data_IF_845510480472
#
_entry.id   IF_845510480472
#
_cell.length_a   1.000
_cell.length_b   1.000
_cell.length_c   1.000
_cell.angle_alpha   90.00
_cell.angle_beta   90.00
_cell.angle_gamma   90.00
#
_symmetry.space_group_name_H-M   'P 1'
#
loop_
_entity.id
_entity.type
_entity.pdbx_description
1 polymer ?
#
# COMPACT_ATOMS: atom_id res chain seq x y z
N UNK A 1 27.98 36.10 3.38
CA UNK A 1 28.31 34.63 3.45
C UNK A 1 27.67 33.58 2.21
N UNK A 2 28.85 33.00 1.53
CA UNK A 2 28.27 32.55 0.03
C UNK A 2 27.32 31.13 1.14
N UNK A 3 26.59 30.39 0.67
CA UNK A 3 25.80 29.54 1.53
C UNK A 3 26.02 28.29 0.26
N UNK A 4 26.36 27.44 0.56
CA UNK A 4 26.32 26.01 -0.11
C UNK A 4 25.27 25.67 -0.36
N UNK A 5 24.72 25.21 0.56
CA UNK A 5 23.40 24.44 0.40
C UNK A 5 22.16 25.34 1.30
N UNK A 6 20.66 25.29 0.65
CA UNK A 6 19.96 25.84 1.74
C UNK A 6 19.01 24.80 1.81
N UNK A 7 18.26 24.18 2.83
CA UNK A 7 17.31 23.06 2.53
C UNK A 7 15.46 23.97 2.72
N UNK A 8 14.95 23.75 1.63
CA UNK A 8 13.28 24.47 1.71
C UNK A 8 12.19 23.55 2.26
N UNK A 9 11.84 23.44 3.51
CA UNK A 9 10.63 22.68 3.50
C UNK A 9 9.05 23.26 3.70
N UNK A 10 8.70 22.54 3.15
CA UNK A 10 7.08 22.70 2.43
C UNK A 10 6.26 21.85 3.45
N UNK A 11 5.46 22.86 3.78
CA UNK A 11 3.94 22.01 4.41
C UNK A 11 2.89 22.27 3.26
N UNK A 12 2.82 21.26 2.43
CA UNK A 12 1.67 21.53 1.43
C UNK A 12 0.23 21.28 1.58
N UNK A 13 -0.65 21.62 1.45
CA UNK A 13 -2.17 21.39 1.56
C UNK A 13 -2.64 21.54 0.00
N UNK A 14 -4.06 21.46 -0.11
CA UNK A 14 -4.39 21.83 -1.22
C UNK A 14 -4.89 23.33 -2.34
N UNK A 15 -4.42 23.87 -1.12
CA UNK A 15 -5.12 25.28 -1.82
C UNK A 15 -3.89 26.34 -1.34
N UNK A 16 -2.96 25.98 -0.52
CA UNK A 16 -1.74 26.45 -0.10
C UNK A 16 -0.48 26.06 0.26
N UNK A 17 0.71 26.04 0.15
CA UNK A 17 1.84 25.63 0.70
C UNK A 17 2.78 26.97 1.69
N UNK A 18 2.91 26.13 2.88
CA UNK A 18 3.87 27.06 3.71
C UNK A 18 5.39 26.32 3.66
N UNK A 19 6.37 27.48 3.53
CA UNK A 19 7.86 27.55 2.79
C UNK A 19 8.52 27.99 3.75
N UNK A 20 9.81 27.41 4.11
CA UNK A 20 10.86 28.14 5.26
C UNK A 20 12.34 27.97 4.16
N UNK A 21 13.14 28.59 4.63
CA UNK A 21 14.36 28.19 4.29
C UNK A 21 15.48 27.65 5.97
N UNK A 22 16.29 27.14 5.93
CA UNK A 22 16.81 26.24 6.62
C UNK A 22 18.47 26.17 6.40
N UNK A 23 19.46 26.58 7.33
CA UNK A 23 20.47 26.28 6.77
C UNK A 23 21.47 25.97 7.79
N UNK A 24 22.30 24.98 7.83
CA UNK A 24 23.24 24.28 8.91
C UNK A 24 23.90 25.76 9.68
N UNK A 25 24.45 26.98 9.40
CA UNK A 25 24.96 27.65 10.02
C UNK A 25 24.54 28.40 10.93
N UNK A 26 23.12 28.91 10.47
CA UNK A 26 22.36 29.61 11.39
C UNK A 26 21.17 28.55 12.16
N UNK A 27 21.13 27.07 11.93
CA UNK A 27 20.08 26.31 12.83
C UNK A 27 18.97 26.42 13.10
N UNK A 28 18.78 27.43 12.34
CA UNK A 28 16.92 28.11 12.61
C UNK A 28 15.98 28.25 10.94
N UNK A 29 15.06 28.37 11.03
CA UNK A 29 13.91 28.96 10.16
C UNK A 29 13.87 30.23 9.35
N UNK A 30 13.72 30.25 8.33
CA UNK A 30 14.45 31.61 8.69
C UNK A 30 12.80 31.62 6.86
N UNK A 31 12.44 32.90 6.79
CA UNK A 31 11.95 33.34 5.15
C UNK A 31 10.27 32.53 5.10
N UNK A 32 10.30 32.43 6.48
CA UNK A 32 8.49 31.86 6.42
C UNK A 32 7.61 32.77 5.51
N UNK A 33 7.45 31.77 4.54
CA UNK A 33 5.82 32.25 3.78
C UNK A 33 5.32 31.75 3.33
N UNK A 34 3.74 31.90 2.94
CA UNK A 34 2.32 30.78 3.07
C UNK A 34 1.95 31.52 1.12
N UNK A 35 1.83 30.76 0.34
CA UNK A 35 1.72 30.92 -0.97
C UNK A 35 0.80 29.86 -1.56
N UNK A 36 0.09 30.16 -2.73
CA UNK A 36 -0.60 29.52 -2.96
C UNK A 36 -0.54 28.12 -3.35
N UNK A 37 -1.02 26.83 -3.61
CA UNK A 37 -1.03 25.59 -3.79
C UNK A 37 -0.51 25.53 -5.57
N UNK A 38 0.48 26.04 -5.93
CA UNK A 38 0.96 25.94 -7.15
C UNK A 38 1.98 25.89 -7.41
N UNK A 39 3.15 24.71 -7.85
CA UNK A 39 4.57 24.85 -8.35
C UNK A 39 5.41 26.40 -8.70
N UNK A 40 4.27 26.97 -9.53
CA UNK A 40 5.36 28.21 -9.87
C UNK A 40 5.10 29.21 -8.73
N UNK A 41 4.61 29.13 -7.48
CA UNK A 41 4.33 30.12 -6.38
C UNK A 41 5.97 29.94 -5.69
N UNK A 42 6.34 28.12 -5.58
CA UNK A 42 7.50 27.69 -4.93
C UNK A 42 8.81 28.18 -5.78
N UNK A 43 8.53 28.11 -7.31
CA UNK A 43 9.60 28.59 -7.86
C UNK A 43 10.12 29.97 -7.89
N UNK A 44 8.72 31.22 -7.96
CA UNK A 44 8.97 32.22 -7.68
C UNK A 44 9.66 32.84 -6.08
N UNK A 45 9.45 31.73 -4.89
CA UNK A 45 10.06 31.68 -3.73
C UNK A 45 11.35 31.44 -4.18
N UNK A 46 11.66 30.59 -4.55
CA UNK A 46 13.22 30.18 -4.86
C UNK A 46 14.21 31.42 -5.51
N UNK A 47 13.59 31.96 -6.07
CA UNK A 47 13.91 32.76 -6.99
C UNK A 47 14.26 33.99 -6.31
N UNK A 48 13.13 34.44 -5.32
CA UNK A 48 13.42 35.90 -4.12
C UNK A 48 14.78 34.70 -3.44
N UNK A 49 14.63 33.70 -3.02
CA UNK A 49 15.72 33.55 -1.88
C UNK A 49 17.06 33.43 -2.81
N UNK A 50 17.28 33.64 -3.80
CA UNK A 50 18.97 33.48 -4.46
C UNK A 50 19.12 35.15 -4.02
N UNK A 51 18.43 35.98 -4.12
CA UNK A 51 18.67 37.23 -3.56
C UNK A 51 19.24 37.86 -2.15
N UNK A 52 18.78 36.57 -0.94
CA UNK A 52 19.25 36.07 0.02
C UNK A 52 20.65 35.43 0.08
N UNK A 53 20.73 34.20 -0.50
CA UNK A 53 21.78 33.24 -0.46
C UNK A 53 22.49 33.34 -1.42
N UNK A 54 22.34 34.16 -2.23
CA UNK A 54 23.41 33.99 -3.65
C UNK A 54 23.03 33.13 -5.00
N UNK A 55 23.44 33.60 -5.56
CA UNK A 55 23.30 32.68 -7.52
C UNK A 55 23.55 31.11 -6.86
N UNK A 56 24.94 31.08 -6.42
CA UNK A 56 25.02 29.93 -6.57
C UNK A 56 24.92 28.43 -5.21
N UNK A 57 23.64 29.52 -4.57
CA UNK A 57 23.33 28.36 -3.89
C UNK A 57 21.85 27.64 -4.16
N UNK A 58 22.42 26.19 -3.87
CA UNK A 58 22.03 25.27 -4.12
C UNK A 58 20.65 25.06 -3.28
N UNK A 59 19.68 24.63 -3.87
CA UNK A 59 18.41 24.68 -3.41
C UNK A 59 17.99 23.10 -3.13
N UNK A 60 17.24 22.28 -1.88
CA UNK A 60 17.04 21.32 -1.60
C UNK A 60 15.61 21.38 -0.97
N UNK A 61 14.25 21.28 -1.80
CA UNK A 61 13.40 21.24 -1.75
C UNK A 61 12.63 19.98 -0.90
N UNK A 62 11.98 19.61 -0.04
CA UNK A 62 11.84 18.52 0.35
C UNK A 62 9.76 18.80 0.97
N UNK A 63 9.00 18.09 1.25
CA UNK A 63 7.87 17.73 2.00
C UNK A 63 7.53 16.53 2.07
N UNK A 64 6.21 16.42 3.44
CA UNK A 64 5.67 15.30 3.66
C UNK A 64 5.12 14.41 2.98
N UNK A 65 4.98 12.93 2.90
CA UNK A 65 3.97 12.25 2.05
C UNK A 65 2.97 12.15 2.75
N UNK A 66 1.52 12.72 1.55
CA UNK A 66 0.55 13.51 1.77
C UNK A 66 -0.37 12.86 0.45
N UNK A 67 -1.84 13.55 0.89
CA UNK A 67 -2.74 13.22 -0.32
C UNK A 67 -2.58 13.51 -1.60
N UNK A 68 -1.72 14.49 -1.99
CA UNK A 68 -1.16 15.07 -3.08
C UNK A 68 -0.46 14.51 -4.05
N UNK A 69 0.11 13.35 -3.44
CA UNK A 69 0.71 12.38 -4.35
C UNK A 69 2.30 13.32 -4.87
N UNK A 70 2.53 12.56 -6.10
CA UNK A 70 4.07 13.05 -6.43
C UNK A 70 4.17 14.20 -7.97
N UNK A 71 2.80 14.91 -7.79
CA UNK A 71 2.31 15.91 -8.77
C UNK A 71 3.21 16.73 -8.73
N UNK A 72 3.45 17.55 -7.49
CA UNK A 72 4.44 18.57 -7.18
C UNK A 72 5.91 18.26 -7.30
N UNK A 73 5.96 17.07 -6.98
CA UNK A 73 7.30 16.20 -7.40
C UNK A 73 7.57 16.57 -8.36
N UNK A 74 7.50 15.88 -9.46
CA UNK A 74 7.61 15.57 -10.78
C UNK A 74 7.66 17.55 -11.44
N UNK A 75 6.48 18.24 -10.87
CA UNK A 75 6.93 19.63 -11.65
C UNK A 75 7.70 20.18 -11.51
N UNK A 76 8.34 20.17 -10.01
CA UNK A 76 9.70 20.56 -9.12
C UNK A 76 10.92 20.51 -10.12
N UNK A 77 11.16 18.95 -9.86
CA UNK A 77 12.10 18.66 -10.65
C UNK A 77 12.15 18.50 -12.27
N UNK A 78 11.20 18.91 -13.19
CA UNK A 78 11.33 18.91 -14.38
C UNK A 78 12.10 20.49 -14.55
N UNK A 79 11.79 21.41 -13.59
CA UNK A 79 12.18 22.45 -13.66
C UNK A 79 13.96 22.48 -12.91
N UNK A 80 14.17 21.64 -12.42
CA UNK A 80 15.56 21.33 -12.31
C UNK A 80 15.67 21.53 -10.76
N UNK A 81 14.92 22.03 -10.21
CA UNK A 81 14.53 21.89 -8.65
C UNK A 81 14.70 20.46 -7.69
N UNK A 82 15.41 20.51 -7.20
CA UNK A 82 16.14 19.06 -6.07
C UNK A 82 15.15 18.99 -4.79
N UNK A 83 13.97 17.77 -5.47
CA UNK A 83 12.98 18.14 -4.53
C UNK A 83 13.42 16.61 -4.02
N UNK A 84 13.01 16.07 -2.46
CA UNK A 84 12.82 15.08 -1.63
C UNK A 84 11.55 14.77 -1.10
N UNK A 85 10.66 13.67 -1.36
CA UNK A 85 9.34 13.53 -0.10
C UNK A 85 9.63 12.95 0.95
N UNK A 86 9.58 13.41 1.82
CA UNK A 86 9.51 12.65 3.12
C UNK A 86 8.65 11.46 4.18
N UNK A 87 9.34 10.65 4.63
CA UNK A 87 7.99 9.42 4.82
C UNK A 87 7.99 10.07 6.39
N UNK A 88 6.11 10.47 6.60
CA UNK A 88 6.19 10.95 7.93
C UNK A 88 6.33 10.18 9.26
N UNK A 89 6.36 9.03 8.55
CA UNK A 89 7.14 7.49 9.69
C UNK A 89 7.94 7.71 10.67
N UNK A 90 9.14 8.25 9.36
CA UNK A 90 10.43 8.36 10.07
C UNK A 90 11.24 9.77 10.80
N UNK A 91 10.03 10.83 10.36
CA UNK A 91 10.47 12.05 10.78
C UNK A 91 10.63 12.07 12.13
N UNK A 92 11.27 12.68 13.21
CA UNK A 92 11.13 12.59 14.46
C UNK A 92 10.44 13.69 14.85
N UNK A 93 9.45 13.13 16.08
CA UNK A 93 7.89 13.48 16.75
C UNK A 93 8.34 14.72 17.71
N UNK A 94 7.90 16.16 17.22
CA UNK A 94 7.75 17.08 18.30
C UNK A 94 7.94 16.75 19.80
N UNK A 95 9.07 16.72 20.92
CA UNK A 95 8.66 16.62 22.11
C UNK A 95 7.76 17.89 22.66
N UNK A 96 6.64 17.42 23.75
CA UNK A 96 6.27 18.06 24.85
C UNK A 96 4.41 17.85 24.52
N UNK A 97 3.97 17.85 25.85
CA UNK A 97 2.40 17.33 26.07
C UNK A 97 1.41 18.25 25.07
N UNK A 98 1.92 19.88 24.95
CA UNK A 98 0.78 20.53 23.99
C UNK A 98 1.22 20.50 22.59
N UNK A 99 0.77 20.25 21.97
CA UNK A 99 0.96 20.21 20.00
C UNK A 99 0.23 21.60 19.89
N UNK A 100 1.09 22.27 19.68
CA UNK A 100 0.45 23.19 18.86
C UNK A 100 1.05 23.37 17.64
N UNK A 101 0.38 22.59 16.62
CA UNK A 101 0.14 22.41 15.50
C UNK A 101 0.15 23.50 14.52
N UNK A 102 0.71 24.30 13.49
CA UNK A 102 0.97 25.23 12.67
C UNK A 102 1.55 24.79 11.54
N UNK A 103 1.37 25.02 10.11
CA UNK A 103 2.27 25.03 8.91
C UNK A 103 3.30 25.45 8.88
N UNK A 104 3.67 26.75 9.45
CA UNK A 104 4.91 27.10 9.66
C UNK A 104 5.82 26.19 10.39
N UNK A 105 5.46 25.76 11.47
CA UNK A 105 5.90 24.85 12.41
C UNK A 105 6.57 23.20 11.69
N UNK A 106 5.08 22.88 11.05
CA UNK A 106 5.55 21.73 9.65
C UNK A 106 6.38 22.28 8.93
N UNK A 107 6.83 23.03 8.09
CA UNK A 107 7.26 23.36 7.37
C UNK A 107 8.70 23.68 8.04
N UNK A 108 9.12 24.18 9.15
CA UNK A 108 10.27 24.31 9.36
C UNK A 108 10.64 22.94 9.97
N UNK A 109 10.46 21.92 11.09
CA UNK A 109 10.72 20.62 10.84
C UNK A 109 10.95 20.00 9.55
N UNK A 110 10.08 20.57 9.03
CA UNK A 110 10.70 19.41 7.21
C UNK A 110 12.41 19.85 6.97
N UNK A 111 12.24 21.01 6.73
CA UNK A 111 13.75 21.96 6.76
C UNK A 111 14.63 21.56 7.53
N UNK A 112 14.46 21.38 8.93
CA UNK A 112 15.40 20.55 9.60
C UNK A 112 15.79 19.47 9.45
N UNK A 113 14.73 18.53 9.36
CA UNK A 113 15.00 17.15 8.54
C UNK A 113 15.77 16.77 7.29
N UNK A 114 15.47 17.64 6.85
CA UNK A 114 16.04 17.60 4.86
C UNK A 114 18.02 18.36 5.67
N UNK A 115 17.85 19.13 6.68
CA UNK A 115 19.45 19.59 6.60
C UNK A 115 20.15 18.48 7.77
N UNK A 116 19.70 17.60 8.20
CA UNK A 116 20.18 16.72 9.11
C UNK A 116 20.14 15.23 9.02
N UNK A 117 19.38 15.06 7.79
CA UNK A 117 18.77 13.74 6.77
C UNK A 117 18.15 13.49 8.04
N UNK A 118 17.17 14.18 8.72
CA UNK A 118 16.24 12.97 9.94
C UNK A 118 15.21 12.28 9.22
N UNK A 119 15.35 11.43 8.16
CA UNK A 119 14.11 10.89 7.26
C UNK A 119 14.85 10.18 6.48
N UNK A 120 13.58 9.14 6.04
CA UNK A 120 13.99 8.12 4.83
C UNK A 120 12.79 8.74 3.94
N UNK A 121 14.02 8.96 2.71
CA UNK A 121 12.73 9.58 1.41
C UNK A 121 11.55 8.42 1.23
N UNK A 122 10.61 9.03 0.28
CA UNK A 122 9.72 7.66 -0.22
C UNK A 122 9.76 7.66 -1.60
N UNK A 123 10.53 6.21 -1.74
CA UNK A 123 10.52 6.19 -3.48
C UNK A 123 9.65 6.21 -4.15
N UNK A 124 9.93 7.14 -5.38
CA UNK A 124 8.85 7.77 -6.63
C UNK A 124 9.08 6.65 -7.80
N UNK A 125 7.60 6.32 -7.45
CA UNK A 125 7.19 5.34 -8.71
C UNK A 125 7.63 6.17 -10.13
N UNK A 126 7.86 5.33 -11.14
CA UNK A 126 7.79 5.42 -12.71
C UNK A 126 5.82 5.96 -12.53
N UNK A 127 5.90 7.14 -14.26
CA UNK A 127 4.37 7.57 -14.16
C UNK A 127 3.59 6.16 -14.46
N UNK A 128 4.49 5.41 -15.43
CA UNK A 128 3.41 4.27 -15.31
C UNK A 128 3.24 3.17 -14.48
N UNK A 129 3.97 2.61 -13.31
CA UNK A 129 3.74 2.31 -11.85
C UNK A 129 2.74 3.03 -11.65
N UNK A 130 2.80 4.60 -11.14
CA UNK A 130 1.78 5.46 -10.66
C UNK A 130 0.33 5.13 -11.42
N UNK A 131 0.33 5.08 -12.86
CA UNK A 131 -0.75 4.88 -13.39
C UNK A 131 -1.52 3.54 -12.93
N UNK A 132 -0.77 2.46 -13.09
CA UNK A 132 -1.11 0.59 -12.86
C UNK A 132 -1.17 1.02 -11.37
N UNK A 133 -1.05 1.48 -10.46
CA UNK A 133 -1.20 1.49 -9.00
C UNK A 133 -2.91 2.24 -8.77
N UNK A 134 -2.89 3.07 -9.12
CA UNK A 134 -4.14 3.80 -9.35
C UNK A 134 -5.05 3.32 -9.92
N UNK A 135 -4.85 2.17 -11.52
CA UNK A 135 -6.12 1.89 -11.85
C UNK A 135 -6.31 0.21 -10.92
N UNK A 136 -5.11 -0.46 -10.01
CA UNK A 136 -5.70 -1.40 -9.23
C UNK A 136 -5.87 -0.50 -8.09
N UNK A 137 -5.72 0.36 -7.17
CA UNK A 137 -6.84 0.86 -6.10
C UNK A 137 -8.33 1.00 -6.51
N UNK A 138 -8.68 1.59 -7.78
CA UNK A 138 -9.91 1.86 -8.62
C UNK A 138 -10.53 0.73 -8.45
N UNK A 139 -10.13 -0.62 -8.97
CA UNK A 139 -10.56 -1.51 -8.87
C UNK A 139 -10.99 -2.23 -7.42
N UNK A 140 -10.04 -2.08 -6.64
CA UNK A 140 -10.28 -2.63 -5.00
C UNK A 140 -11.54 -1.75 -4.73
N UNK A 141 -11.39 -0.59 -5.14
CA UNK A 141 -12.75 0.42 -4.64
C UNK A 141 -14.01 -0.33 -4.66
N UNK A 142 -14.24 -0.64 -6.48
CA UNK A 142 -15.43 -1.53 -6.92
C UNK A 142 -15.27 -2.70 -6.00
N UNK A 143 -14.34 -3.65 -5.98
CA UNK A 143 -14.68 -4.78 -5.20
C UNK A 143 -15.05 -4.17 -3.98
N UNK A 144 -15.00 -3.64 -2.81
CA UNK A 144 -15.36 -2.84 -1.44
C UNK A 144 -16.80 -2.62 -1.74
N UNK A 145 -17.25 -2.10 -3.39
CA UNK A 145 -18.70 -1.77 -3.52
C UNK A 145 -19.61 -2.90 -3.51
N UNK A 146 -19.04 -3.77 -4.52
CA UNK A 146 -19.45 -5.18 -4.49
C UNK A 146 -20.07 -5.71 -3.08
N UNK A 147 -18.69 -5.90 -2.45
CA UNK A 147 -19.14 -6.48 -1.12
C UNK A 147 -20.06 -5.73 -0.03
N UNK A 148 -20.28 -4.57 -0.16
CA UNK A 148 -21.14 -3.18 0.66
C UNK A 148 -22.78 -3.76 0.05
N UNK A 149 -23.06 -4.13 -1.48
CA UNK A 149 -24.17 -4.37 -1.81
C UNK A 149 -24.70 -6.06 -2.19
N UNK A 150 -23.60 -6.88 -1.64
CA UNK A 150 -23.82 -8.25 -0.82
C UNK A 150 -24.12 -8.16 0.11
N UNK A 151 -23.61 -6.89 1.31
CA UNK A 151 -24.09 -7.17 2.28
C UNK A 151 -25.44 -6.61 2.47
N UNK A 152 -25.66 -5.41 2.05
CA UNK A 152 -27.38 -4.94 1.90
C UNK A 152 -28.48 -5.81 1.07
N UNK A 153 -28.31 -6.94 0.33
CA UNK A 153 -28.58 -7.94 -0.04
C UNK A 153 -29.03 -8.95 0.59
N UNK A 154 -28.24 -9.40 1.56
CA UNK A 154 -28.40 -10.51 2.59
C UNK A 154 -28.99 -9.77 3.82
N UNK A 155 -28.72 -8.20 4.45
CA UNK A 155 -29.52 -7.90 5.07
C UNK A 155 -31.01 -7.35 4.78
N UNK A 156 -31.50 -7.06 3.66
CA UNK A 156 -32.73 -7.45 3.08
C UNK A 156 -33.37 -8.22 3.70
N UNK A 157 -32.93 -9.74 2.79
CA UNK A 157 -33.86 -10.98 2.74
C UNK A 157 -33.81 -11.58 4.55
N UNK A 158 -32.91 -10.67 5.54
CA UNK A 158 -32.79 -10.89 7.10
C UNK A 158 -34.04 -10.28 7.33
N UNK A 159 -33.98 -8.99 6.87
CA UNK A 159 -35.19 -7.89 7.66
C UNK A 159 -36.82 -8.76 6.88
N UNK A 160 -37.07 -9.05 5.84
CA UNK A 160 -38.22 -9.90 5.18
C UNK A 160 -38.17 -11.09 5.69
N UNK A 161 -38.08 -11.99 5.65
CA UNK A 161 -37.68 -13.27 6.74
C UNK A 161 -37.64 -14.32 5.09
N UNK A 162 -36.93 -13.59 3.78
CA UNK A 162 -36.56 -14.34 2.76
C UNK A 162 -35.29 -15.47 3.44
N UNK A 163 -35.27 -16.55 3.24
CA UNK A 163 -34.31 -17.59 3.84
C UNK A 163 -33.72 -18.86 2.86
N UNK A 164 -32.30 -19.17 2.55
CA UNK A 164 -31.82 -19.98 1.43
C UNK A 164 -31.23 -20.57 2.23
N UNK A 165 -32.41 -21.83 2.11
CA UNK A 165 -31.86 -23.05 2.98
C UNK A 165 -31.27 -24.28 2.35
N UNK A 166 -31.02 -23.94 0.86
CA UNK A 166 -30.39 -25.34 0.34
C UNK A 166 -28.92 -25.43 0.39
N UNK A 167 -27.83 -24.15 1.32
CA UNK A 167 -27.09 -24.87 1.41
C UNK A 167 -26.30 -23.28 2.01
N UNK A 168 -25.17 -23.27 3.00
CA UNK A 168 -24.95 -22.81 3.96
C UNK A 168 -23.32 -21.21 2.85
N UNK A 169 -23.73 -21.85 1.53
CA UNK A 169 -23.06 -20.73 0.75
C UNK A 169 -23.64 -19.92 0.29
N UNK A 170 -23.44 -18.65 0.04
CA UNK A 170 -24.67 -17.96 -0.77
C UNK A 170 -23.44 -17.45 -1.83
N UNK A 171 -23.77 -16.24 -2.89
CA UNK A 171 -23.35 -16.18 -3.90
C UNK A 171 -22.96 -16.96 -4.94
N UNK A 172 -22.89 -18.39 -4.93
CA UNK A 172 -23.21 -19.42 -6.03
C UNK A 172 -24.22 -19.15 -6.97
N UNK A 173 -24.38 -20.09 -8.32
CA UNK A 173 -25.40 -19.66 -9.29
C UNK A 173 -26.63 -20.20 -8.69
N UNK A 174 -26.74 -20.95 -7.84
CA UNK A 174 -28.13 -21.84 -7.18
C UNK A 174 -28.35 -20.67 -6.37
N UNK A 175 -27.89 -19.75 -5.45
CA UNK A 175 -28.25 -18.42 -4.67
C UNK A 175 -28.63 -17.24 -5.11
N UNK A 176 -27.61 -16.82 -6.16
CA UNK A 176 -28.20 -15.76 -7.00
C UNK A 176 -29.39 -16.36 -8.10
N UNK A 177 -30.00 -17.60 -8.66
CA UNK A 177 -31.06 -17.99 -8.84
C UNK A 177 -32.17 -17.61 -8.01
N UNK A 178 -32.02 -18.07 -7.01
CA UNK A 178 -32.98 -18.25 -5.98
C UNK A 178 -33.25 -16.58 -5.34
N UNK A 179 -32.29 -15.81 -5.19
CA UNK A 179 -32.66 -14.31 -5.03
C UNK A 179 -33.38 -13.55 -6.28
N UNK A 180 -33.10 -14.10 -7.19
CA UNK A 180 -33.86 -13.77 -8.63
C UNK A 180 -35.17 -14.30 -8.88
N UNK A 181 -35.22 -15.31 -8.51
CA UNK A 181 -36.61 -15.71 -8.02
C UNK A 181 -37.82 -15.43 -7.07
N UNK A 182 -37.67 -14.57 -6.16
CA UNK A 182 -38.20 -13.64 -5.08
C UNK A 182 -38.89 -12.83 -5.89
N UNK A 183 -40.26 -12.76 -4.90
CA UNK A 183 -41.26 -11.83 -5.77
C UNK A 183 -41.62 -11.31 -4.17
N UNK A 184 -41.09 -10.50 -3.60
CA UNK A 184 -41.84 -9.35 -2.93
C UNK A 184 -43.12 -8.84 -3.34
N UNK A 185 -43.93 -8.41 -1.95
CA UNK A 185 -45.13 -7.20 -2.79
C UNK A 185 -44.74 -6.39 -2.74
N UNK A 186 -45.55 -5.09 -3.74
CA UNK A 186 -45.03 -3.65 -4.11
C UNK A 186 -43.88 -3.20 -4.17
N UNK A 187 -43.51 -2.45 -3.54
CA UNK A 187 -42.45 -1.43 -3.19
C UNK A 187 -40.87 -2.60 -3.14
N UNK A 188 -40.89 -3.18 -2.39
CA UNK A 188 -39.88 -4.52 -2.01
C UNK A 188 -39.15 -4.97 -2.91
N UNK A 189 -40.43 -5.18 -4.33
CA UNK A 189 -39.75 -5.98 -5.50
C UNK A 189 -38.94 -4.71 -6.62
N UNK A 190 -39.19 -3.72 -6.42
CA UNK A 190 -38.49 -2.83 -6.43
C UNK A 190 -36.94 -2.92 -6.24
N UNK A 191 -36.87 -2.03 -4.47
CA UNK A 191 -35.35 -2.48 -3.96
C UNK A 191 -34.66 -3.53 -4.22
N UNK A 192 -35.52 -4.91 -4.43
CA UNK A 192 -34.48 -5.66 -4.46
C UNK A 192 -34.21 -6.28 -5.97
N UNK A 193 -34.92 -5.74 -7.48
CA UNK A 193 -34.01 -5.23 -8.32
C UNK A 193 -33.17 -4.33 -8.16
N UNK A 194 -33.09 -3.28 -7.91
CA UNK A 194 -32.62 -2.42 -7.67
C UNK A 194 -31.14 -2.72 -7.24
N UNK A 195 -31.04 -3.63 -6.49
CA UNK A 195 -30.37 -4.34 -5.97
C UNK A 195 -29.53 -5.38 -6.54
N UNK A 196 -29.80 -6.05 -6.83
CA UNK A 196 -29.55 -6.97 -7.91
C UNK A 196 -29.28 -6.45 -9.24
N UNK A 197 -29.95 -5.72 -9.61
CA UNK A 197 -29.09 -4.44 -10.78
C UNK A 197 -27.45 -3.94 -10.71
N UNK A 198 -27.25 -3.38 -9.34
CA UNK A 198 -26.02 -2.85 -8.76
C UNK A 198 -25.21 -3.87 -8.90
N UNK A 199 -25.59 -5.44 -7.77
CA UNK A 199 -24.90 -6.90 -8.08
C UNK A 199 -23.96 -6.69 -9.39
N UNK A 200 -25.05 -6.93 -10.30
CA UNK A 200 -24.60 -7.43 -11.59
C UNK A 200 -24.01 -6.47 -12.56
N UNK A 201 -23.69 -5.05 -12.38
CA UNK A 201 -23.22 -4.18 -13.15
C UNK A 201 -21.70 -4.32 -12.39
N UNK A 202 -21.79 -3.84 -10.81
CA UNK A 202 -20.55 -4.01 -10.45
C UNK A 202 -19.42 -5.28 -10.55
N UNK A 203 -20.50 -6.64 -11.10
CA UNK A 203 -19.69 -7.98 -10.87
C UNK A 203 -18.71 -7.29 -12.58
N UNK A 204 -19.80 -7.34 -13.52
CA UNK A 204 -19.39 -7.62 -14.61
C UNK A 204 -18.26 -6.33 -14.63
N UNK A 205 -18.61 -4.90 -14.54
CA UNK A 205 -17.62 -4.20 -14.30
C UNK A 205 -16.08 -4.57 -13.65
N UNK A 206 -16.01 -5.18 -12.99
CA UNK A 206 -14.95 -5.90 -12.10
C UNK A 206 -14.37 -7.07 -12.95
N UNK A 207 -15.01 -7.56 -13.89
CA UNK A 207 -14.29 -8.58 -14.63
C UNK A 207 -13.54 -7.96 -16.08
N UNK A 208 -14.11 -7.30 -16.34
CA UNK A 208 -13.87 -5.69 -17.27
C UNK A 208 -12.06 -5.72 -16.74
N UNK A 209 -12.03 -5.07 -15.19
CA UNK A 209 -11.25 -4.75 -14.75
C UNK A 209 -10.12 -5.52 -14.38
N UNK A 210 -10.53 -6.71 -13.95
CA UNK A 210 -9.45 -8.18 -14.19
C UNK A 210 -8.70 -8.30 -14.91
N UNK A 211 -9.65 -8.40 -16.42
CA UNK A 211 -9.10 -8.56 -17.54
C UNK A 211 -8.31 -7.49 -17.79
N UNK A 212 -8.38 -5.97 -18.13
CA UNK A 212 -7.52 -5.23 -17.84
C UNK A 212 -6.00 -5.39 -17.07
N UNK A 213 -6.12 -5.69 -16.12
CA UNK A 213 -5.20 -6.07 -15.01
C UNK A 213 -4.24 -6.65 -15.54
N UNK A 214 -5.10 -8.52 -16.33
CA UNK A 214 -3.99 -9.75 -17.14
C UNK A 214 -3.48 -8.65 -18.13
N UNK A 215 -4.01 -8.02 -18.96
CA UNK A 215 -3.47 -7.44 -20.22
C UNK A 215 -2.08 -6.65 -19.19
N UNK A 216 -2.22 -5.59 -18.50
CA UNK A 216 -1.20 -4.98 -18.09
C UNK A 216 -0.28 -5.85 -17.24
N UNK A 217 -0.32 -6.78 -16.70
CA UNK A 217 0.42 -7.43 -16.23
C UNK A 217 1.66 -7.91 -17.16
N UNK A 218 0.80 -8.73 -18.61
CA UNK A 218 1.63 -9.03 -19.42
C UNK A 218 2.78 -8.12 -20.70
N UNK A 219 2.41 -7.28 -19.94
CA UNK A 219 3.17 -5.95 -20.60
C UNK A 219 5.25 -6.33 -20.23
N UNK A 220 5.61 -5.78 -20.63
CA UNK A 220 7.49 -6.15 -20.97
C UNK A 220 8.18 -6.08 -19.08
N UNK A 221 7.39 -4.82 -19.24
CA UNK A 221 8.05 -4.49 -17.84
C UNK A 221 7.57 -5.26 -16.25
N UNK A 222 6.42 -5.86 -16.70
CA UNK A 222 5.64 -6.86 -15.07
C UNK A 222 5.60 -8.28 -15.88
N UNK A 223 5.66 -8.73 -17.18
CA UNK A 223 5.54 -10.05 -17.27
C UNK A 223 6.51 -11.10 -16.45
N UNK A 224 7.76 -10.66 -16.15
CA UNK A 224 8.34 -12.20 -16.04
C UNK A 224 8.36 -11.79 -14.32
N UNK A 225 8.03 -10.61 -13.76
CA UNK A 225 8.25 -10.47 -12.27
C UNK A 225 6.84 -11.14 -11.42
N UNK A 226 5.66 -10.67 -12.32
CA UNK A 226 4.56 -11.39 -12.26
C UNK A 226 4.18 -12.99 -12.56
N UNK A 227 5.02 -13.45 -13.14
CA UNK A 227 5.05 -15.00 -13.82
C UNK A 227 6.07 -15.65 -12.30
N UNK A 228 7.17 -14.93 -12.27
CA UNK A 228 7.77 -15.38 -10.86
C UNK A 228 7.03 -15.12 -9.45
N UNK A 229 6.52 -14.09 -9.05
CA UNK A 229 5.91 -14.54 -8.21
C UNK A 229 4.44 -15.76 -7.90
N UNK A 230 3.90 -15.58 -9.23
CA UNK A 230 2.70 -16.34 -8.90
C UNK A 230 3.21 -17.79 -9.37
N UNK A 231 4.05 -18.28 -8.91
CA UNK A 231 4.58 -19.58 -8.55
C UNK A 231 4.79 -19.54 -7.06
N UNK A 232 4.52 -18.29 -5.87
CA UNK A 232 3.84 -19.00 -4.63
C UNK A 232 2.41 -19.29 -4.54
N UNK A 233 2.38 -19.95 -3.92
CA UNK A 233 0.48 -20.36 -3.72
C UNK A 233 -0.01 -19.14 -2.98
N UNK A 234 -0.99 -19.24 -3.34
CA UNK A 234 -2.25 -17.85 -3.08
C UNK A 234 -1.22 -16.71 -3.96
N UNK A 235 -0.36 -16.27 -4.82
CA UNK A 235 -0.16 -15.01 -5.40
C UNK A 235 -0.94 -15.55 -6.83
N UNK A 236 -1.75 -14.30 -7.10
CA UNK A 236 -2.56 -14.73 -8.50
C UNK A 236 -2.01 -13.13 -9.02
N UNK A 237 -1.92 -13.02 -10.76
CA UNK A 237 -1.52 -11.88 -11.48
C UNK A 237 -2.08 -10.47 -10.85
N UNK A 238 -3.09 -10.38 -10.25
CA UNK A 238 -3.57 -9.15 -9.81
C UNK A 238 -2.72 -8.75 -8.52
N UNK A 239 -2.15 -9.74 -7.33
CA UNK A 239 -1.87 -9.39 -6.10
C UNK A 239 -0.06 -9.17 -6.98
N UNK A 240 0.49 -10.61 -8.03
CA UNK A 240 1.68 -10.05 -8.36
C UNK A 240 2.15 -8.49 -8.93
N UNK A 241 0.89 -7.87 -9.42
CA UNK A 241 1.24 -6.32 -9.79
C UNK A 241 1.11 -5.29 -8.73
N UNK A 242 -0.10 -5.42 -8.55
CA UNK A 242 -0.16 -4.72 -6.85
C UNK A 242 0.88 -4.71 -6.06
N UNK A 243 1.72 -5.91 -5.92
CA UNK A 243 2.91 -5.89 -4.99
C UNK A 243 3.74 -5.03 -6.16
N UNK A 244 4.41 -5.58 -7.55
CA UNK A 244 5.06 -4.62 -7.92
C UNK A 244 5.13 -3.41 -8.09
N UNK A 245 4.18 -2.75 -8.24
CA UNK A 245 3.53 -1.56 -9.04
C UNK A 245 3.77 -0.62 -7.04
N UNK A 246 3.57 -0.74 -6.32
CA UNK A 246 3.29 -0.11 -4.85
C UNK A 246 4.26 -0.72 -4.15
N UNK A 247 5.55 -1.54 -4.62
CA UNK A 247 6.86 -1.85 -3.99
C UNK A 247 7.95 -0.78 -4.87
N UNK A 248 7.22 -1.31 -6.02
CA UNK A 248 8.95 -0.23 -7.31
C UNK A 248 10.07 -1.28 -7.05
N UNK A 249 11.09 -0.49 -6.86
CA UNK A 249 12.42 -1.73 -6.68
C UNK A 249 12.43 -2.04 -5.14
N UNK A 250 12.49 -3.50 -5.16
CA UNK A 250 12.97 -4.53 -4.22
C UNK A 250 14.11 -4.20 -3.34
N UNK A 251 15.00 -3.55 -4.09
CA UNK A 251 16.57 -3.50 -3.61
C UNK A 251 17.25 -2.29 -2.46
N UNK A 252 15.87 -1.32 -2.96
CA UNK A 252 16.01 -0.48 -1.69
C UNK A 252 15.74 -0.82 -0.46
N UNK A 253 15.33 -2.29 -0.07
CA UNK A 253 15.78 -2.65 1.00
C UNK A 253 16.96 -3.59 1.49
N UNK A 254 17.64 -3.28 2.47
CA UNK A 254 19.31 -4.19 2.86
C UNK A 254 18.53 -5.78 2.75
N UNK A 255 17.56 -5.37 3.36
CA UNK A 255 16.92 -7.18 3.88
C UNK A 255 16.01 -7.29 3.65
N UNK A 256 15.37 -8.43 3.99
CA UNK A 256 13.79 -9.09 4.12
C UNK A 256 13.16 -8.76 5.13
N UNK A 257 13.93 -8.58 6.55
CA UNK A 257 13.38 -8.12 7.46
C UNK A 257 13.23 -6.41 7.48
N UNK A 258 13.81 -5.60 7.09
CA UNK A 258 13.16 -4.47 6.05
C UNK A 258 12.21 -3.98 5.87
N UNK A 259 12.29 -4.99 4.53
CA UNK A 259 10.92 -5.18 3.51
C UNK A 259 9.56 -5.31 5.01
N UNK A 260 9.39 -6.65 5.24
CA UNK A 260 8.67 -6.98 6.43
C UNK A 260 8.17 -5.59 7.43
N UNK A 261 9.26 -4.80 8.17
CA UNK A 261 8.83 -3.52 8.86
C UNK A 261 8.43 -2.43 7.71
N UNK A 262 8.49 -2.35 6.67
CA UNK A 262 7.59 -1.09 5.47
C UNK A 262 5.95 -1.80 5.34
N UNK A 263 5.92 -2.84 5.34
CA UNK A 263 4.81 -3.82 4.93
C UNK A 263 4.18 -3.28 6.26
N UNK A 264 5.03 -3.24 7.65
CA UNK A 264 4.22 -3.20 9.11
C UNK A 264 3.93 -4.35 9.39
N UNK A 265 4.59 -5.30 8.69
CA UNK A 265 4.27 -7.30 9.63
C UNK A 265 5.16 -7.43 10.59
N UNK A 266 6.18 -6.15 10.86
CA UNK A 266 6.67 -7.10 12.18
C UNK A 266 6.10 -6.30 13.45
N UNK A 267 5.84 -7.52 14.46
CA UNK A 267 5.66 -7.39 15.32
C UNK A 267 6.68 -6.06 16.28
N UNK A 268 5.09 -4.94 16.97
CA UNK A 268 6.37 -3.95 17.96
C UNK A 268 6.31 -4.62 19.40
N UNK A 269 7.41 -3.69 19.65
CA UNK A 269 7.73 -4.43 21.19
C UNK A 269 7.73 -2.86 22.47
N UNK A 270 7.41 -3.14 23.40
CA UNK A 270 7.26 -2.22 24.44
C UNK A 270 8.00 -2.92 25.83
N UNK A 271 8.86 -2.65 25.39
CA UNK A 271 10.49 -3.55 26.88
C UNK A 271 10.68 -2.72 27.54
N UNK A 272 10.44 -2.64 29.25
CA UNK A 272 11.50 -1.70 29.78
C UNK A 272 12.14 -2.97 30.71
N UNK A 273 13.25 -2.35 30.98
CA UNK A 273 14.00 -3.36 31.83
C UNK A 273 14.31 -4.52 31.86
N UNK A 274 13.44 -5.50 32.65
CA UNK A 274 13.63 -6.81 32.42
C UNK A 274 12.40 -8.12 31.70
N UNK A 275 11.40 -7.15 31.58
CA UNK A 275 10.16 -6.94 31.33
C UNK A 275 10.25 -7.16 29.86
N UNK A 276 10.10 -8.24 29.29
CA UNK A 276 9.55 -8.04 27.18
C UNK A 276 8.20 -8.22 26.80
N UNK A 277 7.46 -6.89 26.34
CA UNK A 277 6.17 -7.23 26.55
C UNK A 277 6.12 -6.88 25.07
N UNK A 278 5.74 -7.87 24.02
CA UNK A 278 5.41 -8.67 22.17
C UNK A 278 4.34 -7.83 22.20
N UNK A 279 3.63 -6.99 21.36
CA UNK A 279 3.03 -6.59 20.62
C UNK A 279 2.30 -6.84 19.89
N UNK A 280 1.76 -6.71 18.95
CA UNK A 280 0.95 -7.25 17.75
C UNK A 280 1.66 -6.31 16.76
N UNK A 281 1.15 -6.01 15.48
CA UNK A 281 2.13 -6.03 14.42
C UNK A 281 2.08 -4.43 13.77
N UNK A 282 3.10 -4.04 13.97
CA UNK A 282 3.15 -2.33 13.87
C UNK A 282 2.59 -1.47 13.56
N UNK A 283 1.60 -2.55 12.34
CA UNK A 283 0.77 -1.90 11.12
C UNK A 283 1.18 -0.15 10.63
N UNK A 284 2.23 0.38 10.89
CA UNK A 284 3.42 1.25 10.05
C UNK A 284 3.30 1.30 8.70
N UNK A 285 3.48 1.51 7.26
CA UNK A 285 3.73 1.51 6.30
C UNK A 285 2.45 0.88 5.47
N UNK A 286 3.16 0.23 4.55
CA UNK A 286 1.66 0.50 3.45
C UNK A 286 0.89 -0.46 3.36
N UNK A 287 -0.58 -0.15 3.90
CA UNK A 287 -1.39 -1.18 4.03
C UNK A 287 -2.17 -1.69 3.36
N UNK A 288 -2.22 -1.74 1.93
CA UNK A 288 -2.43 -2.25 0.77
C UNK A 288 -1.78 -3.46 0.55
N UNK A 289 -0.53 -3.43 0.51
CA UNK A 289 0.62 -4.64 0.57
C UNK A 289 -0.18 -5.65 1.61
N UNK A 290 0.19 -4.93 2.72
CA UNK A 290 -0.41 -5.79 4.04
C UNK A 290 -1.50 -6.64 3.75
N UNK A 291 -2.02 -6.17 3.57
CA UNK A 291 -3.84 -6.64 2.99
C UNK A 291 -3.92 -7.65 2.53
N UNK A 292 -2.89 -7.42 1.21
CA UNK A 292 -3.18 -8.69 0.18
C UNK A 292 -2.44 -9.76 0.67
N UNK A 293 -1.28 -9.71 1.11
CA UNK A 293 -0.42 -10.63 2.07
C UNK A 293 -1.10 -11.34 2.79
N UNK A 294 -1.91 -10.87 3.90
CA UNK A 294 -2.78 -11.48 4.70
C UNK A 294 -3.93 -12.51 4.06
N UNK A 295 -4.72 -11.84 3.23
CA UNK A 295 -5.73 -12.60 2.30
C UNK A 295 -4.68 -13.65 1.60
N UNK A 296 -3.80 -13.35 1.03
CA UNK A 296 -2.98 -14.48 0.46
C UNK A 296 -2.55 -15.81 1.43
N UNK A 297 -2.11 -15.26 2.74
CA UNK A 297 -1.76 -16.32 3.60
C UNK A 297 -2.97 -17.21 3.79
N UNK A 298 -4.19 -16.72 3.60
CA UNK A 298 -5.49 -17.59 3.77
C UNK A 298 -5.45 -19.10 3.02
N UNK A 299 -4.28 -19.22 1.69
CA UNK A 299 -4.27 -19.78 1.00
C UNK A 299 -3.23 -21.23 1.68
N UNK A 300 -2.20 -20.62 2.69
CA UNK A 300 -1.96 -21.47 3.14
C UNK A 300 -2.51 -22.48 4.32
N UNK A 301 -3.48 -21.88 4.80
CA UNK A 301 -4.18 -22.71 5.97
C UNK A 301 -4.83 -23.83 5.73
N UNK A 302 -5.18 -24.46 4.35
CA UNK A 302 -5.88 -25.62 3.78
C UNK A 302 -4.70 -26.21 3.36
N UNK A 303 -5.14 -28.16 2.78
CA UNK A 303 -4.09 -28.85 1.82
C UNK A 303 -3.05 -29.16 2.63
N UNK A 304 -2.50 -30.23 2.02
CA UNK A 304 -1.45 -31.27 2.82
C UNK A 304 0.16 -30.56 2.26
N UNK A 305 0.64 -30.82 3.15
CA UNK A 305 1.98 -29.80 2.96
C UNK A 305 2.83 -30.67 1.98
N UNK A 306 3.75 -30.11 1.44
CA UNK A 306 4.17 -30.37 -0.49
C UNK A 306 3.18 -30.29 -1.56
N UNK A 307 1.74 -30.94 -0.94
CA UNK A 307 1.11 -31.09 -2.18
C UNK A 307 0.93 -29.42 -3.40
N UNK A 308 0.76 -29.81 -4.38
CA UNK A 308 0.65 -28.66 -5.37
C UNK A 308 -0.56 -29.07 -6.14
N UNK A 309 -2.03 -28.11 -6.23
CA UNK A 309 -2.83 -28.62 -6.94
C UNK A 309 -2.57 -28.47 -8.42
N UNK A 310 -3.37 -28.37 -9.57
CA UNK A 310 -3.40 -28.22 -10.72
C UNK A 310 -3.17 -27.00 -11.03
N UNK A 311 -3.66 -25.86 -10.17
CA UNK A 311 -3.76 -24.81 -10.91
C UNK A 311 -2.45 -23.60 -10.38
N UNK A 312 -1.81 -24.08 -9.54
CA UNK A 312 -0.42 -23.70 -9.20
C UNK A 312 0.61 -24.20 -10.04
N UNK A 313 0.18 -25.57 -10.35
CA UNK A 313 1.23 -26.04 -11.42
C UNK A 313 0.85 -25.55 -12.74
N UNK A 314 0.30 -25.24 -13.61
CA UNK A 314 -0.23 -24.24 -14.65
C UNK A 314 0.29 -23.14 -14.06
N UNK A 315 0.57 -22.68 -13.50
CA UNK A 315 0.73 -21.33 -13.14
C UNK A 315 2.07 -21.20 -13.01
N UNK A 316 3.37 -22.46 -12.84
CA UNK A 316 4.53 -22.47 -12.25
C UNK A 316 5.14 -23.11 -13.81
N UNK A 317 4.12 -23.85 -14.62
CA UNK A 317 4.65 -24.05 -15.92
C UNK A 317 5.46 -22.84 -16.68
N UNK A 318 6.77 -22.86 -17.77
CA UNK A 318 7.00 -22.30 -18.52
C UNK A 318 7.95 -21.06 -17.31
N UNK A 319 7.99 -21.09 -15.98
CA UNK A 319 9.00 -20.40 -15.35
C UNK A 319 10.12 -20.97 -15.18
N UNK A 320 11.60 -20.56 -14.73
CA UNK A 320 12.71 -21.24 -14.91
C UNK A 320 13.35 -22.31 -13.38
N UNK A 321 13.42 -23.19 -13.60
CA UNK A 321 13.39 -24.48 -12.52
C UNK A 321 13.84 -23.88 -11.21
N UNK A 322 15.43 -23.41 -11.19
CA UNK A 322 15.30 -22.81 -9.63
C UNK A 322 14.05 -21.54 -9.18
N UNK A 323 13.34 -20.44 -9.32
CA UNK A 323 12.38 -20.08 -9.29
C UNK A 323 11.12 -21.01 -9.08
N UNK A 324 10.96 -22.29 -9.31
CA UNK A 324 9.94 -23.12 -9.21
C UNK A 324 9.97 -23.77 -7.78
N UNK A 325 11.49 -24.18 -7.77
CA UNK A 325 12.00 -24.71 -6.39
C UNK A 325 11.92 -24.04 -5.30
N UNK A 326 12.44 -22.61 -5.28
CA UNK A 326 12.19 -21.67 -4.16
C UNK A 326 11.00 -21.36 -3.95
N UNK A 327 10.15 -21.19 -4.42
CA UNK A 327 8.37 -21.16 -4.11
C UNK A 327 7.84 -22.39 -3.68
N UNK A 328 8.55 -23.26 -3.97
CA UNK A 328 7.86 -24.33 -3.70
C UNK A 328 8.64 -24.43 -1.85
N UNK A 329 10.30 -24.48 -1.86
CA UNK A 329 10.13 -24.61 -0.58
C UNK A 329 9.27 -23.54 0.55
N UNK A 330 9.46 -22.45 0.34
CA UNK A 330 8.77 -21.34 0.25
C UNK A 330 7.42 -21.75 0.78
N UNK A 331 5.96 -22.45 -0.08
CA UNK A 331 5.12 -22.96 0.05
C UNK A 331 4.73 -24.12 0.76
N UNK A 332 6.35 -24.78 0.98
CA UNK A 332 6.10 -25.94 1.66
C UNK A 332 6.32 -25.71 3.35
N UNK A 333 7.57 -24.65 3.06
CA UNK A 333 7.79 -24.17 4.65
C UNK A 333 6.68 -23.35 5.70
N UNK A 334 6.18 -22.24 4.50
CA UNK A 334 4.75 -21.75 5.14
C UNK A 334 3.56 -22.03 5.49
N UNK A 335 3.07 -23.31 4.87
CA UNK A 335 2.12 -24.22 5.46
C UNK A 335 2.75 -25.50 6.19
N UNK A 336 3.86 -25.31 7.05
CA UNK A 336 4.45 -26.07 7.90
C UNK A 336 4.00 -25.18 9.37
N UNK A 337 4.53 -23.72 8.72
CA UNK A 337 4.74 -22.89 9.79
C UNK A 337 3.03 -22.71 10.44
N UNK A 338 2.41 -22.44 9.32
CA UNK A 338 0.88 -22.20 10.33
C UNK A 338 0.26 -23.60 10.75
N UNK A 339 0.46 -24.58 10.17
CA UNK A 339 0.26 -25.97 11.05
C UNK A 339 0.88 -25.95 12.48
N UNK A 340 2.15 -25.63 12.19
CA UNK A 340 2.62 -25.89 13.79
C UNK A 340 2.01 -24.94 14.48
N UNK A 341 1.80 -23.61 14.49
CA UNK A 341 1.41 -22.47 14.92
C UNK A 341 -0.08 -22.72 15.47
N UNK A 342 -0.78 -23.37 14.73
CA UNK A 342 -2.49 -23.65 15.51
C UNK A 342 -2.75 -24.66 16.37
N UNK A 343 -1.99 -25.73 15.52
CA UNK A 343 -2.05 -27.06 16.48
C UNK A 343 -1.39 -27.24 17.61
N UNK A 344 0.18 -27.34 17.47
CA UNK A 344 0.85 -27.58 17.95
C UNK A 344 1.57 -26.08 19.45
N UNK A 345 0.95 -25.30 18.93
CA UNK A 345 1.12 -23.96 19.73
C UNK A 345 0.09 -23.71 20.01
N UNK A 346 -1.14 -23.86 19.62
CA UNK A 346 -2.57 -23.03 20.06
C UNK A 346 -2.58 -21.98 19.39
N UNK A 347 -2.01 -21.37 18.93
CA UNK A 347 -1.96 -19.62 18.34
C UNK A 347 -3.10 -19.40 17.80
N UNK A 348 -4.38 -18.48 17.92
CA UNK A 348 -5.14 -18.53 17.04
C UNK A 348 -4.44 -18.11 14.92
N UNK A 349 -5.79 -18.49 14.64
CA UNK A 349 -5.83 -18.30 13.04
C UNK A 349 -5.17 -17.41 12.86
N UNK A 350 -5.71 -16.52 12.92
CA UNK A 350 -5.57 -15.13 12.74
C UNK A 350 -3.61 -14.46 12.91
N UNK A 351 -3.25 -15.13 13.96
CA UNK A 351 -1.89 -14.58 14.38
C UNK A 351 -1.09 -15.58 13.61
N UNK A 352 -1.70 -16.46 13.60
CA UNK A 352 -0.73 -17.69 12.11
C UNK A 352 -0.53 -17.30 10.91
N UNK A 353 -1.91 -17.16 10.28
CA UNK A 353 -2.12 -16.02 9.25
C UNK A 353 -0.77 -14.78 8.88
N UNK A 354 -0.80 -13.76 9.80
CA UNK A 354 -0.22 -12.49 9.91
C UNK A 354 1.12 -13.24 10.14
N UNK A 355 1.63 -14.04 10.50
CA UNK A 355 2.82 -14.47 10.87
C UNK A 355 3.45 -14.91 9.87
N UNK A 356 2.45 -16.32 8.80
CA UNK A 356 2.55 -16.66 7.37
C UNK A 356 3.22 -15.68 6.32
N UNK A 357 2.00 -14.31 6.63
CA UNK A 357 2.39 -12.96 5.59
C UNK A 357 3.30 -12.58 5.55
N UNK A 358 4.09 -12.08 6.63
CA UNK A 358 5.13 -11.95 6.98
C UNK A 358 6.49 -12.97 6.56
N UNK A 359 6.53 -13.73 6.69
CA UNK A 359 7.33 -14.90 5.90
C UNK A 359 6.92 -14.51 4.29
N UNK A 360 6.17 -14.92 3.80
CA UNK A 360 6.14 -14.98 2.58
C UNK A 360 6.55 -13.26 1.89
N UNK A 361 6.38 -12.26 2.67
CA UNK A 361 6.80 -10.73 2.21
C UNK A 361 8.06 -11.23 1.96
N UNK A 362 9.03 -11.71 3.22
CA UNK A 362 10.60 -12.20 2.89
C UNK A 362 10.75 -13.18 1.75
N UNK A 363 10.48 -14.51 1.17
CA UNK A 363 10.43 -15.38 0.03
C UNK A 363 9.99 -13.89 -1.16
N UNK A 364 9.56 -13.19 -1.02
CA UNK A 364 8.79 -12.75 -1.98
C UNK A 364 10.15 -11.62 -2.49
N UNK A 365 10.50 -10.50 -1.51
CA UNK A 365 11.47 -9.89 -1.63
C UNK A 365 12.93 -10.84 -1.99
N UNK A 366 13.02 -11.91 -1.12
CA UNK A 366 14.15 -12.54 -2.04
C UNK A 366 14.18 -12.85 -3.11
N UNK A 367 12.78 -13.60 -3.76
CA UNK A 367 12.95 -13.67 -5.01
C UNK A 367 12.90 -12.49 -6.14
N UNK A 368 12.99 -11.50 -5.53
CA UNK A 368 12.64 -10.25 -6.79
C UNK A 368 14.01 -9.34 -6.24
N UNK A 369 14.90 -9.57 -5.72
CA UNK A 369 16.35 -8.90 -5.56
C UNK A 369 17.30 -10.21 -6.10
#
# INVERSE_FOLDING_TARGET
>A
MNYSTVYVGMDVHKETFSLCCYTNEKEQAEYSQKVDGHYSKVLNYLEAMRFHYGDDAVFICGYEAGCLGFTLYHQLTSHNVKCVILAPTTMPKPAGKKKVKTDKRDAALIARCLAHRDYSPVHIPTEQDEQVKEYIRMRQDHKLALKKVKQQILAFCLRHNYRYDATKNHWTQAHLQWLRSLKPDGLYQEILSEYLSSYDQLTDKLERLDRRIEELAAQPEYQEKTRHMSCFLGIKTQTALSTLVEVGDFKRFASAQQFASYLGLTPGEDSSGGDQNRLGITKAGNSHIRTLLIETAQSYTRGQIGYKSKTLKARQYGNPADIITYADKANERLRRKYYRMVLNQGKKANVAKTAVARELACFIWGMMT
#
